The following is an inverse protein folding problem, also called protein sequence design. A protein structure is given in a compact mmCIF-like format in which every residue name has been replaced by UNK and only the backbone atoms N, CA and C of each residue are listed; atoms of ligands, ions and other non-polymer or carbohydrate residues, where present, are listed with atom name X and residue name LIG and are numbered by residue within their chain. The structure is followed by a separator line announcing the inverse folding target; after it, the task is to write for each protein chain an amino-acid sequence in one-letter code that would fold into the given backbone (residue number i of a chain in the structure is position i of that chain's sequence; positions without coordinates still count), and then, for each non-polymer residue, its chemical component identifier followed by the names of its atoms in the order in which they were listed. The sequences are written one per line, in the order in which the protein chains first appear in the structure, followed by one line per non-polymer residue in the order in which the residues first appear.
data_IF_155546533222
#
_entry.id   IF_155546533222
#
_cell.length_a   1.000
_cell.length_b   1.000
_cell.length_c   1.000
_cell.angle_alpha   90.00
_cell.angle_beta   90.00
_cell.angle_gamma   90.00
#
_symmetry.space_group_name_H-M   'P 1'
#
loop_
_entity.id
_entity.type
_entity.pdbx_description
1 polymer ?
#
# COMPACT_ATOMS: atom_id res chain seq x y z
N UNK A 1 -33.96 17.16 -11.43
CA UNK A 1 -32.05 16.75 -11.45
C UNK A 1 -32.00 15.67 -11.30
N UNK A 2 -31.51 14.44 -12.22
CA UNK A 2 -31.47 13.11 -11.80
C UNK A 2 -29.73 13.75 -10.92
N UNK A 3 -29.65 13.15 -9.95
CA UNK A 3 -28.46 12.65 -9.59
C UNK A 3 -27.62 11.83 -10.02
N UNK A 4 -26.75 11.80 -11.65
CA UNK A 4 -25.59 11.18 -11.60
C UNK A 4 -24.73 10.42 -10.37
N UNK A 5 -24.98 8.80 -9.92
CA UNK A 5 -24.43 8.51 -8.81
C UNK A 5 -23.15 8.33 -9.76
N UNK A 6 -22.01 8.95 -9.35
CA UNK A 6 -20.89 8.75 -9.96
C UNK A 6 -20.34 7.47 -9.23
N UNK A 7 -20.91 6.39 -10.09
CA UNK A 7 -20.36 4.72 -9.56
C UNK A 7 -18.64 4.47 -9.43
N UNK A 8 -18.02 4.53 -8.75
CA UNK A 8 -16.72 3.78 -8.97
C UNK A 8 -16.66 2.91 -8.84
N UNK A 9 -15.67 1.90 -9.59
CA UNK A 9 -15.35 0.54 -9.31
C UNK A 9 -14.43 0.59 -8.22
N UNK A 10 -14.42 -0.82 -7.83
CA UNK A 10 -13.41 -0.82 -6.49
C UNK A 10 -12.15 -1.06 -6.94
N UNK A 11 -11.05 -0.59 -6.21
CA UNK A 11 -9.63 0.01 -5.98
C UNK A 11 -9.48 -1.85 -7.18
N UNK A 12 -8.25 -1.44 -7.82
CA UNK A 12 -7.51 -2.75 -8.30
C UNK A 12 -5.96 -2.22 -7.68
N UNK A 13 -5.63 -3.75 -7.01
CA UNK A 13 -3.99 -3.84 -5.99
C UNK A 13 -2.87 -3.99 -7.59
N UNK A 14 -2.30 -2.37 -7.83
CA UNK A 14 -1.47 -2.25 -8.93
C UNK A 14 -0.25 -2.75 -8.30
N UNK A 15 -0.16 -3.32 -7.12
CA UNK A 15 1.26 -3.59 -6.72
C UNK A 15 2.23 -4.05 -7.58
N UNK A 16 3.27 -3.75 -7.48
CA UNK A 16 4.57 -4.17 -8.44
C UNK A 16 5.07 -5.49 -7.22
N UNK A 17 4.50 -6.61 -7.78
CA UNK A 17 5.40 -7.52 -6.78
C UNK A 17 6.43 -8.38 -7.16
N UNK A 18 7.61 -7.84 -6.18
CA UNK A 18 9.17 -8.99 -6.21
C UNK A 18 8.63 -9.75 -5.43
N UNK A 19 8.78 -11.27 -5.95
CA UNK A 19 9.05 -12.61 -5.23
C UNK A 19 10.22 -12.47 -5.02
N UNK A 20 10.77 -12.93 -3.57
CA UNK A 20 12.07 -13.01 -3.36
C UNK A 20 11.99 -14.65 -3.11
N UNK A 21 12.74 -15.17 -3.00
CA UNK A 21 13.27 -16.97 -2.52
C UNK A 21 13.65 -16.28 -1.44
N UNK A 22 13.26 -16.79 -0.37
CA UNK A 22 13.47 -17.39 0.91
C UNK A 22 14.22 -18.45 1.31
N UNK A 23 15.29 -17.95 1.82
CA UNK A 23 16.49 -19.35 2.36
C UNK A 23 15.76 -19.34 3.43
N UNK A 24 15.76 -20.97 4.16
CA UNK A 24 15.12 -21.50 5.30
C UNK A 24 16.08 -21.77 5.55
N UNK A 25 16.70 -22.09 7.27
CA UNK A 25 17.82 -22.46 7.35
C UNK A 25 16.92 -24.17 7.80
N UNK A 26 17.06 -25.05 7.26
CA UNK A 26 17.41 -26.17 7.55
C UNK A 26 18.12 -27.16 8.63
N UNK A 27 19.47 -27.22 8.09
CA UNK A 27 20.30 -27.91 9.17
C UNK A 27 21.78 -26.61 9.81
N UNK A 28 22.07 -27.42 10.84
CA UNK A 28 22.90 -26.96 11.71
C UNK A 28 24.39 -26.57 10.83
N UNK A 29 24.43 -25.03 10.51
CA UNK A 29 25.42 -24.97 9.28
C UNK A 29 26.99 -24.74 10.00
N UNK A 30 27.62 -23.59 9.88
CA UNK A 30 28.55 -23.52 10.85
C UNK A 30 28.45 -22.73 12.55
N UNK A 31 29.07 -23.10 13.23
CA UNK A 31 28.98 -22.79 14.35
C UNK A 31 29.23 -21.93 14.75
N UNK A 32 30.45 -20.67 14.39
CA UNK A 32 31.14 -19.58 14.57
C UNK A 32 30.00 -18.65 15.15
N UNK A 33 30.32 -18.09 16.49
CA UNK A 33 29.70 -17.17 16.86
C UNK A 33 28.96 -16.00 16.14
N UNK A 34 27.57 -15.57 16.21
CA UNK A 34 26.93 -14.86 15.56
C UNK A 34 27.51 -13.45 15.99
N UNK A 35 28.06 -12.33 15.88
CA UNK A 35 27.89 -11.16 16.29
C UNK A 35 26.58 -10.48 16.55
N UNK A 36 26.68 -9.58 17.76
CA UNK A 36 25.83 -9.13 18.43
C UNK A 36 25.54 -7.75 17.15
N UNK A 37 23.91 -7.81 17.22
CA UNK A 37 23.47 -6.82 16.13
C UNK A 37 23.22 -7.23 14.54
N UNK A 38 23.78 -8.65 14.44
CA UNK A 38 23.02 -9.38 13.44
C UNK A 38 21.50 -9.56 13.49
N UNK A 39 20.75 -9.63 12.89
CA UNK A 39 18.93 -9.53 13.02
C UNK A 39 18.32 -10.48 11.45
N UNK A 40 17.59 -11.51 12.06
CA UNK A 40 17.09 -12.61 10.75
C UNK A 40 16.16 -12.57 11.40
N UNK A 41 14.59 -13.51 10.63
CA UNK A 41 13.60 -13.75 10.56
C UNK A 41 13.63 -15.19 11.24
N UNK A 42 12.79 -15.11 12.12
CA UNK A 42 12.71 -16.71 12.99
C UNK A 42 11.27 -17.00 12.64
N UNK A 43 10.87 -18.30 12.39
CA UNK A 43 9.61 -19.51 12.57
C UNK A 43 9.17 -19.39 13.95
N UNK A 44 9.76 -19.30 14.73
CA UNK A 44 8.98 -19.41 16.19
C UNK A 44 8.62 -18.09 16.34
N UNK A 45 7.42 -18.08 17.63
CA UNK A 45 7.20 -16.75 18.00
C UNK A 45 7.55 -16.27 19.17
N UNK A 46 8.76 -16.80 19.28
CA UNK A 46 9.58 -15.80 20.29
C UNK A 46 11.09 -16.16 19.43
N UNK A 47 11.66 -15.22 20.14
CA UNK A 47 13.23 -14.84 19.86
C UNK A 47 13.99 -16.20 20.73
N UNK A 48 14.86 -16.71 20.34
CA UNK A 48 15.47 -17.96 21.15
C UNK A 48 16.07 -17.04 22.05
N UNK A 49 17.11 -18.45 22.89
CA UNK A 49 18.15 -17.27 23.73
C UNK A 49 19.24 -16.90 23.01
N UNK A 50 19.80 -15.64 23.87
CA UNK A 50 20.27 -14.51 23.58
C UNK A 50 20.13 -13.84 22.42
N UNK A 51 19.15 -14.04 21.81
CA UNK A 51 18.12 -13.12 20.79
C UNK A 51 17.15 -11.99 21.69
N UNK A 52 17.18 -11.25 20.91
CA UNK A 52 15.50 -10.08 21.40
C UNK A 52 14.82 -9.50 20.28
N UNK A 53 13.46 -9.54 20.80
CA UNK A 53 12.44 -8.83 19.25
C UNK A 53 13.10 -7.72 18.99
N UNK A 54 12.72 -7.77 17.78
CA UNK A 54 13.19 -6.28 17.13
C UNK A 54 11.77 -5.27 16.59
N UNK A 55 11.24 -4.81 18.05
CA UNK A 55 9.78 -4.40 18.28
C UNK A 55 9.16 -3.05 16.93
N UNK A 56 10.14 -3.08 16.60
CA UNK A 56 9.74 -1.39 15.71
C UNK A 56 9.73 -2.05 14.21
N UNK A 57 10.18 -3.40 13.73
CA UNK A 57 9.56 -3.92 12.99
C UNK A 57 8.58 -4.57 12.72
N UNK A 58 7.52 -4.65 13.75
CA UNK A 58 6.50 -5.45 14.13
C UNK A 58 5.40 -5.02 13.52
N UNK A 59 4.60 -5.94 12.21
CA UNK A 59 3.88 -5.62 11.37
C UNK A 59 4.21 -4.19 10.18
N UNK A 60 5.31 -4.69 9.75
CA UNK A 60 6.15 -3.58 8.78
C UNK A 60 7.24 -4.12 8.02
N UNK A 61 6.97 -4.16 6.37
CA UNK A 61 8.43 -4.62 5.74
C UNK A 61 9.70 -3.64 5.79
N UNK A 62 10.40 -4.93 6.16
CA UNK A 62 12.24 -3.97 5.94
C UNK A 62 12.76 -3.46 4.75
N UNK A 63 13.26 -2.82 4.73
CA UNK A 63 13.61 -1.66 3.23
C UNK A 63 15.23 -2.24 3.54
N UNK A 64 15.79 -2.00 2.87
CA UNK A 64 17.55 -1.31 2.85
C UNK A 64 17.39 0.22 3.24
N UNK A 65 18.60 0.46 4.06
CA UNK A 65 18.39 2.06 3.68
C UNK A 65 19.45 2.30 2.86
N UNK A 66 19.54 3.69 2.07
CA UNK A 66 19.67 4.28 1.09
C UNK A 66 21.42 4.73 1.77
N UNK A 67 22.20 4.47 0.91
CA UNK A 67 23.19 5.23 1.36
C UNK A 67 23.91 6.06 2.17
N UNK A 68 22.77 6.99 2.69
CA UNK A 68 23.15 8.26 3.55
C UNK A 68 22.10 8.35 4.48
N UNK A 69 21.17 7.00 4.69
CA UNK A 69 20.35 6.76 5.87
C UNK A 69 20.47 6.14 6.87
N UNK A 70 19.93 6.97 8.24
CA UNK A 70 21.00 6.76 9.45
C UNK A 70 19.77 6.47 9.92
N UNK A 71 20.02 5.34 10.77
CA UNK A 71 19.22 4.24 11.52
C UNK A 71 18.09 3.43 11.30
N UNK A 72 16.95 2.96 12.18
CA UNK A 72 15.62 2.56 11.39
C UNK A 72 14.95 3.64 11.27
N UNK A 73 14.82 4.22 10.12
CA UNK A 73 13.47 5.04 9.64
C UNK A 73 12.34 4.30 9.96
N UNK A 74 11.38 4.48 10.39
CA UNK A 74 9.67 4.64 10.13
C UNK A 74 9.34 5.23 8.86
N UNK A 75 8.67 4.72 7.73
CA UNK A 75 7.84 5.32 6.86
C UNK A 75 7.11 4.88 6.32
N UNK A 76 6.46 5.33 5.65
CA UNK A 76 4.56 4.70 5.39
C UNK A 76 3.59 4.80 6.18
N UNK A 77 2.77 3.58 5.93
CA UNK A 77 1.45 3.59 7.10
C UNK A 77 1.45 3.45 8.58
N UNK A 78 0.66 3.11 8.96
CA UNK A 78 0.11 2.26 10.51
C UNK A 78 0.59 0.83 10.48
N UNK A 79 1.27 0.20 10.82
CA UNK A 79 1.79 -1.31 10.84
C UNK A 79 0.55 -2.16 10.12
N UNK A 80 0.66 -3.47 10.43
CA UNK A 80 -0.10 -4.50 10.03
C UNK A 80 -0.21 -5.42 11.30
N UNK A 81 -1.67 -5.77 11.76
CA UNK A 81 -1.83 -6.68 12.61
C UNK A 81 -1.63 -8.04 11.87
N UNK A 82 -1.28 -9.25 12.14
CA UNK A 82 -1.30 -10.55 11.61
C UNK A 82 -2.33 -10.77 11.13
N UNK A 83 -2.33 -11.58 9.90
CA UNK A 83 -3.68 -12.04 9.40
C UNK A 83 -4.63 -10.47 8.47
N UNK A 84 -3.92 -9.16 9.12
CA UNK A 84 -5.04 -7.82 8.41
C UNK A 84 -4.72 -7.85 6.65
N UNK A 85 -5.86 -8.19 6.31
CA UNK A 85 -6.45 -7.44 4.77
C UNK A 85 -6.80 -6.01 4.97
N UNK A 86 -5.42 -5.01 4.50
CA UNK A 86 -5.48 -3.94 4.67
C UNK A 86 -6.59 -3.70 3.19
N UNK A 87 -7.37 -2.96 3.35
CA UNK A 87 -8.50 -2.06 2.83
C UNK A 87 -7.92 -0.38 1.96
N UNK A 88 -8.18 -0.67 0.91
CA UNK A 88 -7.28 0.86 0.25
C UNK A 88 -8.46 1.61 -0.77
N UNK A 89 -8.28 2.58 -1.68
CA UNK A 89 -9.24 3.14 -2.33
C UNK A 89 -8.24 4.68 -2.62
N UNK A 90 -8.66 4.46 -4.35
CA UNK A 90 -7.93 5.62 -5.16
C UNK A 90 -8.39 6.92 -5.15
N UNK A 91 -7.76 7.80 -4.92
CA UNK A 91 -8.43 9.30 -5.64
C UNK A 91 -8.70 9.24 -6.61
N UNK A 92 -10.40 9.67 -7.49
CA UNK A 92 -10.04 10.06 -8.95
C UNK A 92 -10.73 11.51 -8.96
N UNK A 93 -10.36 12.05 -9.98
CA UNK A 93 -10.44 13.47 -9.95
C UNK A 93 -11.03 13.33 -11.88
N UNK A 94 -11.25 14.32 -11.82
CA UNK A 94 -11.89 14.66 -13.72
C UNK A 94 -12.71 16.37 -13.83
N UNK A 95 -12.34 16.69 -14.98
CA UNK A 95 -13.42 17.83 -15.33
C UNK A 95 -14.42 17.04 -16.50
N UNK A 96 -15.69 17.57 -16.65
CA UNK A 96 -16.74 17.21 -17.46
C UNK A 96 -16.89 19.19 -18.32
N UNK A 97 -16.12 18.83 -19.76
CA UNK A 97 -16.10 19.89 -20.52
C UNK A 97 -17.58 20.02 -21.27
N UNK A 98 -19.07 21.02 -20.61
CA UNK A 98 -19.38 21.54 -21.53
C UNK A 98 -19.49 22.23 -22.32
N UNK A 99 -18.81 21.34 -23.74
CA UNK A 99 -19.18 21.93 -25.11
C UNK A 99 -20.26 22.45 -25.53
N UNK A 100 -20.59 23.30 -26.09
CA UNK A 100 -22.03 24.20 -26.56
C UNK A 100 -22.23 23.35 -27.68
N UNK A 101 -23.05 22.00 -27.19
CA UNK A 101 -24.13 21.15 -28.34
C UNK A 101 -24.87 22.46 -29.36
N UNK A 102 -24.34 22.67 -30.30
CA UNK A 102 -25.38 23.53 -31.16
C UNK A 102 -26.21 22.94 -31.36
N UNK A 103 -27.80 22.80 -31.44
CA UNK A 103 -28.56 22.15 -31.08
C UNK A 103 -28.84 23.13 -32.75
N UNK A 104 -28.39 22.67 -33.99
CA UNK A 104 -29.25 23.39 -34.64
C UNK A 104 -31.01 23.34 -34.85
N UNK A 105 -31.82 24.13 -33.93
CA UNK A 105 -33.15 24.22 -34.72
C UNK A 105 -33.64 25.70 -35.03
N UNK A 106 -34.32 25.82 -36.12
CA UNK A 106 -34.63 26.58 -36.65
C UNK A 106 -35.81 27.45 -36.00
N UNK A 107 -35.61 27.78 -35.35
CA UNK A 107 -36.56 28.59 -33.77
C UNK A 107 -36.45 29.00 -32.63
N UNK A 108 -35.61 30.40 -32.79
CA UNK A 108 -35.74 31.69 -31.83
C UNK A 108 -35.70 31.09 -30.21
N UNK A 109 -35.00 30.16 -29.76
CA UNK A 109 -34.34 29.95 -28.49
C UNK A 109 -33.01 30.34 -28.28
N UNK A 110 -32.92 31.64 -27.09
CA UNK A 110 -31.32 31.85 -27.17
C UNK A 110 -30.49 31.75 -25.58
N UNK A 111 -31.22 30.54 -25.10
CA UNK A 111 -30.97 30.40 -23.51
C UNK A 111 -29.50 29.56 -23.67
N UNK A 112 -28.87 29.18 -23.98
CA UNK A 112 -28.60 27.86 -24.04
C UNK A 112 -27.54 27.98 -23.32
N UNK A 113 -26.93 27.27 -22.34
CA UNK A 113 -26.06 27.56 -20.98
C UNK A 113 -24.51 27.34 -21.75
N UNK A 114 -23.77 28.62 -21.45
CA UNK A 114 -22.74 28.97 -22.01
C UNK A 114 -21.77 27.60 -21.50
N UNK A 115 -20.78 27.80 -22.55
CA UNK A 115 -19.45 26.55 -21.80
C UNK A 115 -18.91 26.70 -20.73
N UNK A 116 -18.82 25.57 -20.37
CA UNK A 116 -18.20 25.70 -18.66
C UNK A 116 -17.64 24.21 -18.25
N UNK A 117 -16.67 24.44 -17.50
CA UNK A 117 -16.08 23.06 -16.78
C UNK A 117 -16.38 22.93 -15.58
N UNK A 118 -16.95 21.81 -15.54
CA UNK A 118 -17.25 21.15 -14.16
C UNK A 118 -16.27 20.23 -13.52
N UNK A 119 -15.38 20.49 -12.70
CA UNK A 119 -14.72 19.79 -11.53
C UNK A 119 -15.32 18.54 -11.05
N UNK A 120 -15.01 17.25 -10.97
CA UNK A 120 -15.58 16.67 -9.99
C UNK A 120 -14.71 15.83 -9.42
N UNK A 121 -14.48 15.12 -8.32
CA UNK A 121 -13.23 14.02 -7.59
C UNK A 121 -13.75 13.26 -6.64
N UNK A 122 -13.42 12.18 -6.45
CA UNK A 122 -13.80 11.16 -5.31
C UNK A 122 -13.19 10.49 -4.64
N UNK A 123 -13.36 9.16 -4.57
CA UNK A 123 -12.70 8.12 -4.00
C UNK A 123 -13.81 6.65 -4.82
N UNK A 124 -12.88 6.03 -4.68
CA UNK A 124 -12.92 4.55 -5.05
C UNK A 124 -13.88 4.01 -3.60
N UNK A 125 -14.55 2.77 -3.93
CA UNK A 125 -15.16 2.13 -3.09
C UNK A 125 -13.60 1.09 -2.56
N UNK A 126 -13.44 1.02 -1.14
CA UNK A 126 -12.78 0.46 -0.62
C UNK A 126 -12.65 -0.91 -0.90
N UNK A 127 -11.53 -1.59 -0.92
CA UNK A 127 -11.08 -2.79 -1.69
C UNK A 127 -9.80 -2.99 -1.00
N UNK A 128 -9.32 -4.65 -1.23
CA UNK A 128 -8.84 -5.18 0.06
C UNK A 128 -7.41 -4.96 -1.39
N UNK A 129 -6.06 -5.05 -0.70
CA UNK A 129 -4.94 -5.51 -1.45
C UNK A 129 -4.78 -6.50 -1.99
N UNK A 130 -5.28 -8.06 -1.44
CA UNK A 130 -5.55 -8.99 -1.08
C UNK A 130 -3.53 -9.28 -1.55
N UNK A 131 -2.46 -8.86 -1.00
CA UNK A 131 -1.52 -9.17 -1.37
C UNK A 131 -0.96 -10.26 -0.62
N UNK A 132 0.11 -11.29 -0.80
CA UNK A 132 0.17 -12.27 -0.16
C UNK A 132 1.98 -11.98 0.75
N UNK A 133 1.53 -12.16 1.86
CA UNK A 133 2.79 -11.84 2.81
C UNK A 133 2.91 -13.17 3.87
N UNK A 134 4.17 -13.23 4.41
CA UNK A 134 4.21 -14.08 5.71
C UNK A 134 4.59 -13.13 6.92
N UNK A 135 4.02 -13.13 7.81
CA UNK A 135 4.65 -12.18 9.39
C UNK A 135 5.57 -13.44 10.28
N UNK A 136 6.51 -13.04 10.44
CA UNK A 136 7.72 -13.72 11.26
C UNK A 136 8.18 -13.06 12.16
N UNK A 137 8.73 -13.77 13.50
CA UNK A 137 9.47 -12.83 14.51
C UNK A 137 10.89 -12.43 13.95
N UNK A 138 11.18 -11.13 13.96
CA UNK A 138 12.01 -10.91 13.88
C UNK A 138 12.60 -10.16 14.96
N UNK A 139 13.92 -11.02 15.00
CA UNK A 139 15.26 -11.28 15.85
C UNK A 139 16.63 -10.89 16.02
N UNK A 140 17.04 -9.77 17.08
CA UNK A 140 18.39 -9.43 16.81
C UNK A 140 19.30 -10.02 17.69
N UNK A 141 20.59 -10.19 17.43
CA UNK A 141 21.52 -11.13 18.31
C UNK A 141 22.05 -10.15 19.36
N UNK A 142 21.81 -10.53 20.27
CA UNK A 142 22.45 -9.99 21.84
C UNK A 142 23.98 -10.27 21.56
#
# INVERSE_FOLDING_TARGET
MKSDQTTSSPATALLPAVSYLVCKKTDDGDTSPINAGVATFFDNTSCPSNWQSYESARGRYLVGLPSNAFGPANFGGKALNVGEERQHKHKFDGTLDYNNAGLKQSGGHHNFAAPHDTSFSGFTDDSAIGAPYIALTFCSKQ
#
